data_IF_901026886934
#
_entry.id   IF_901026886934
#
_cell.length_a   1.000
_cell.length_b   1.000
_cell.length_c   1.000
_cell.angle_alpha   90.00
_cell.angle_beta   90.00
_cell.angle_gamma   90.00
#
_symmetry.space_group_name_H-M   'P 1'
#
loop_
_entity.id
_entity.type
_entity.pdbx_description
1 polymer ?
#
# COMPACT_ATOMS: atom_id res chain seq x y z
N UNK A 1 32.04 9.76 30.73
CA UNK A 1 32.72 10.01 29.74
C UNK A 1 31.75 9.37 28.30
N UNK A 2 32.02 10.49 27.34
CA UNK A 2 31.14 9.40 26.22
C UNK A 2 32.03 9.51 25.50
N UNK A 3 32.17 7.86 25.06
CA UNK A 3 32.89 7.61 23.34
C UNK A 3 32.21 8.16 22.31
N UNK A 4 33.19 8.88 21.25
CA UNK A 4 32.71 8.80 20.25
C UNK A 4 32.86 7.89 19.13
N UNK A 5 31.66 7.34 18.75
CA UNK A 5 31.73 6.06 17.68
C UNK A 5 31.45 7.21 16.19
N UNK A 6 32.48 6.44 15.64
CA UNK A 6 32.50 7.46 14.12
C UNK A 6 32.06 6.27 12.76
N UNK A 7 31.37 6.59 12.26
CA UNK A 7 30.71 5.70 11.33
C UNK A 7 31.16 6.32 9.87
N UNK A 8 31.54 5.06 9.08
CA UNK A 8 31.62 5.57 7.12
C UNK A 8 30.50 6.05 7.09
N UNK A 9 30.69 7.27 5.69
CA UNK A 9 29.85 8.31 5.70
C UNK A 9 29.59 8.64 3.77
N UNK A 10 28.62 8.58 3.74
CA UNK A 10 28.24 9.76 1.88
C UNK A 10 27.40 11.07 2.37
N UNK A 11 27.70 11.97 1.28
CA UNK A 11 26.55 12.88 1.02
C UNK A 11 26.07 12.67 -0.47
N UNK A 12 26.41 11.76 -1.61
CA UNK A 12 25.91 11.21 -2.23
C UNK A 12 24.30 11.02 -2.30
N UNK A 13 23.72 11.62 -2.87
CA UNK A 13 22.26 11.36 -2.86
C UNK A 13 21.93 10.01 -3.57
N UNK A 14 21.32 8.88 -3.16
CA UNK A 14 21.27 7.70 -3.77
C UNK A 14 22.48 6.27 -3.37
N UNK A 15 23.24 7.11 -3.42
CA UNK A 15 24.40 5.98 -2.53
C UNK A 15 24.40 4.96 -1.43
N UNK A 16 24.67 3.78 -2.04
CA UNK A 16 24.74 3.07 -1.33
C UNK A 16 26.14 2.43 -1.25
N UNK A 17 26.54 1.67 -0.08
CA UNK A 17 27.96 1.07 0.08
C UNK A 17 28.35 0.22 -0.92
N UNK A 18 29.00 -0.70 -1.19
CA UNK A 18 29.32 -1.81 -1.73
C UNK A 18 29.99 -2.55 -0.57
N UNK A 19 29.50 -3.73 -1.02
CA UNK A 19 30.12 -5.40 0.12
C UNK A 19 31.61 -4.66 0.63
N UNK A 20 32.63 -4.39 -0.04
CA UNK A 20 33.74 -3.88 0.29
C UNK A 20 34.11 -2.60 1.00
N UNK A 21 33.00 -1.88 0.93
CA UNK A 21 32.98 -0.59 1.75
C UNK A 21 32.35 -0.83 3.12
N UNK A 22 32.52 -2.46 3.98
CA UNK A 22 32.33 -1.99 4.96
C UNK A 22 32.58 -3.80 5.39
N UNK A 23 33.32 -3.43 6.45
CA UNK A 23 33.54 -5.01 7.05
C UNK A 23 32.41 -4.99 7.78
N UNK A 24 32.60 -7.14 8.52
CA UNK A 24 31.53 -7.21 9.33
C UNK A 24 31.90 -6.32 10.66
N UNK A 25 30.31 -6.06 10.97
CA UNK A 25 29.96 -5.05 12.09
C UNK A 25 30.17 -3.75 12.37
N UNK A 26 30.84 -3.04 10.86
CA UNK A 26 30.77 -1.72 11.00
C UNK A 26 29.30 -1.26 10.08
N UNK A 27 29.37 0.31 10.32
CA UNK A 27 28.09 0.36 10.04
C UNK A 27 28.19 1.96 8.87
N UNK A 28 27.56 2.10 8.18
CA UNK A 28 27.90 3.73 7.12
C UNK A 28 26.37 4.17 7.13
N UNK A 29 26.72 5.80 7.24
CA UNK A 29 25.36 6.25 6.99
C UNK A 29 25.64 7.32 5.67
N UNK A 30 24.22 7.60 4.81
CA UNK A 30 24.39 7.70 3.55
C UNK A 30 23.35 9.27 4.25
N UNK A 31 24.18 10.60 4.71
CA UNK A 31 23.55 11.24 5.19
C UNK A 31 23.13 13.05 4.48
N UNK A 32 22.98 12.38 2.72
CA UNK A 32 21.75 12.96 2.31
C UNK A 32 20.41 12.08 2.23
N UNK A 33 20.45 11.12 2.25
CA UNK A 33 19.49 10.24 2.00
C UNK A 33 18.89 9.92 3.42
N UNK A 34 19.43 10.07 4.76
CA UNK A 34 19.24 9.56 5.87
C UNK A 34 19.35 8.66 6.48
N UNK A 35 19.92 7.61 5.61
CA UNK A 35 20.10 5.87 5.74
C UNK A 35 21.30 5.33 6.78
N UNK A 36 21.42 4.20 7.02
CA UNK A 36 22.32 3.37 7.82
C UNK A 36 22.22 2.25 6.92
N UNK A 37 23.53 1.90 6.99
CA UNK A 37 23.72 0.60 6.11
C UNK A 37 24.75 -0.42 6.74
N UNK A 38 24.59 -1.55 7.21
CA UNK A 38 25.07 -2.54 7.32
C UNK A 38 25.89 -4.19 6.42
N UNK A 39 26.82 -4.55 6.41
CA UNK A 39 27.37 -5.93 5.74
C UNK A 39 26.49 -7.39 6.62
N UNK A 40 26.00 -7.72 5.43
CA UNK A 40 25.08 -8.94 6.40
C UNK A 40 26.08 -10.35 6.26
N UNK A 41 25.80 -11.08 6.41
CA UNK A 41 27.02 -12.81 6.54
C UNK A 41 26.76 -13.25 5.62
N UNK A 42 25.64 -12.65 4.55
CA UNK A 42 26.31 -13.21 3.07
C UNK A 42 26.92 -12.07 2.19
N UNK A 43 27.70 -11.53 2.56
CA UNK A 43 28.38 -10.52 2.34
C UNK A 43 27.73 -9.13 1.32
N UNK A 44 26.45 -9.38 1.71
CA UNK A 44 25.19 -8.13 0.62
C UNK A 44 25.20 -6.69 2.17
N UNK A 45 25.01 -6.12 1.62
CA UNK A 45 24.53 -4.51 2.31
C UNK A 45 23.16 -5.05 2.23
N UNK A 46 22.80 -4.36 3.76
CA UNK A 46 21.44 -4.09 3.90
C UNK A 46 21.72 -2.80 4.43
N UNK A 47 19.94 -2.08 4.24
CA UNK A 47 20.18 -0.45 5.22
C UNK A 47 19.29 -1.24 6.61
N UNK A 48 19.97 -0.22 7.29
CA UNK A 48 19.50 -0.61 8.48
C UNK A 48 18.25 1.48 8.27
N UNK A 49 17.29 1.32 7.82
CA UNK A 49 15.92 1.58 7.16
C UNK A 49 15.48 1.73 8.69
N UNK A 50 15.22 3.51 8.66
CA UNK A 50 14.63 3.70 10.38
C UNK A 50 13.14 3.51 9.96
N UNK A 51 12.73 2.38 8.95
CA UNK A 51 11.07 2.11 9.08
C UNK A 51 10.18 2.01 10.44
N UNK A 52 10.17 3.38 10.38
CA UNK A 52 9.05 3.46 12.11
C UNK A 52 7.90 1.83 11.33
N UNK A 53 8.16 0.79 12.10
CA UNK A 53 7.20 0.28 12.02
C UNK A 53 7.05 -0.04 10.93
N UNK A 54 7.08 -1.90 10.59
CA UNK A 54 6.74 -2.29 9.29
C UNK A 54 5.85 -3.34 10.30
N UNK A 55 4.95 -2.75 10.59
CA UNK A 55 3.57 -3.89 11.13
C UNK A 55 2.83 -3.85 10.24
N UNK A 56 2.77 -5.06 9.33
CA UNK A 56 2.14 -5.58 8.31
C UNK A 56 2.31 -4.95 7.09
N UNK A 57 2.33 -5.36 5.88
CA UNK A 57 2.32 -4.72 4.84
C UNK A 57 0.92 -4.73 4.34
N UNK A 58 -0.01 -3.85 5.27
CA UNK A 58 -1.30 -3.48 5.39
C UNK A 58 -1.71 -2.31 4.37
N UNK A 59 -1.37 -1.85 4.05
CA UNK A 59 -2.07 -0.60 2.78
C UNK A 59 -3.26 -0.76 2.28
N UNK A 60 -4.81 -1.72 3.97
CA UNK A 60 -5.77 -1.65 3.12
C UNK A 60 -6.35 0.05 3.38
N UNK A 61 -6.38 0.83 2.80
CA UNK A 61 -7.16 1.93 2.70
C UNK A 61 -8.52 1.87 2.68
N UNK A 62 -9.43 1.99 3.72
CA UNK A 62 -10.61 1.93 3.56
C UNK A 62 -11.01 3.47 2.49
N UNK A 63 -11.92 3.09 1.89
CA UNK A 63 -12.41 4.30 1.21
C UNK A 63 -14.26 3.99 1.28
N UNK A 64 -14.73 5.53 0.97
CA UNK A 64 -16.07 5.19 1.12
C UNK A 64 -16.50 6.25 -0.75
N UNK A 65 -17.17 5.49 -0.97
CA UNK A 65 -17.50 6.06 -2.24
C UNK A 65 -19.34 6.18 -2.64
N UNK A 66 -19.87 7.12 -2.98
CA UNK A 66 -20.86 7.56 -2.43
C UNK A 66 -21.90 8.28 -4.09
N UNK A 67 -22.79 7.35 -3.87
CA UNK A 67 -23.76 7.96 -5.62
C UNK A 67 -25.22 8.28 -4.98
N UNK A 68 -25.88 9.35 -6.21
CA UNK A 68 -27.25 9.49 -6.00
C UNK A 68 -27.81 8.43 -7.51
N UNK A 69 -28.59 6.97 -7.28
CA UNK A 69 -29.40 6.64 -8.22
C UNK A 69 -29.85 7.43 -9.23
N UNK A 70 -29.94 7.17 -10.33
CA UNK A 70 -30.73 7.21 -11.21
C UNK A 70 -32.04 5.56 -11.41
N UNK A 71 -33.31 5.77 -11.57
CA UNK A 71 -34.22 5.09 -11.85
C UNK A 71 -33.80 3.66 -12.45
N UNK A 72 -33.66 2.64 -11.95
CA UNK A 72 -33.49 1.38 -12.49
C UNK A 72 -32.06 1.15 -12.77
N UNK A 73 -31.21 1.69 -12.15
CA UNK A 73 -30.03 1.34 -11.77
C UNK A 73 -29.59 0.75 -10.95
N UNK A 74 -28.68 -0.68 -11.36
CA UNK A 74 -27.90 -1.72 -10.41
C UNK A 74 -26.70 -1.93 -10.55
N UNK A 75 -25.71 -1.01 -11.29
CA UNK A 75 -24.68 -1.34 -11.61
C UNK A 75 -23.71 0.13 -10.69
N UNK A 76 -23.12 0.19 -9.89
CA UNK A 76 -21.94 0.92 -9.94
C UNK A 76 -20.27 0.74 -9.74
N UNK A 77 -19.77 1.54 -10.15
CA UNK A 77 -18.71 1.14 -10.72
C UNK A 77 -17.76 2.36 -9.44
N UNK A 78 -16.80 1.09 -8.83
CA UNK A 78 -15.62 1.78 -8.07
C UNK A 78 -14.06 2.31 -8.55
N UNK A 79 -13.82 3.57 -8.13
CA UNK A 79 -12.87 4.06 -9.70
C UNK A 79 -11.47 3.16 -8.91
N UNK A 80 -11.56 2.81 -7.63
CA UNK A 80 -9.98 2.37 -7.17
C UNK A 80 -9.88 0.78 -6.92
N UNK A 81 -11.61 -0.04 -7.30
CA UNK A 81 -11.94 -1.12 -6.87
C UNK A 81 -11.86 -1.27 -5.78
N UNK A 82 -12.11 -2.78 -5.24
CA UNK A 82 -12.25 -3.28 -3.97
C UNK A 82 -11.41 -4.60 -3.64
N UNK A 83 -11.21 -4.90 -2.73
CA UNK A 83 -10.47 -6.09 -2.34
C UNK A 83 -12.39 -7.13 -2.56
N UNK A 84 -12.23 -8.73 -3.34
CA UNK A 84 -13.59 -8.95 -3.12
C UNK A 84 -14.37 -9.83 -1.67
N UNK A 85 -15.17 -9.24 -0.85
CA UNK A 85 -15.38 -9.97 0.14
C UNK A 85 -15.06 -8.37 1.06
N UNK A 86 -14.63 -7.70 0.52
CA UNK A 86 -13.78 -6.25 1.42
C UNK A 86 -14.99 -5.06 1.62
N UNK A 87 -16.01 -5.55 1.64
CA UNK A 87 -16.82 -4.50 0.90
C UNK A 87 -17.97 -4.38 1.56
N UNK A 88 -18.86 -3.30 2.03
CA UNK A 88 -20.18 -3.29 2.60
C UNK A 88 -21.38 -2.10 1.48
N UNK A 89 -22.28 -2.36 1.30
CA UNK A 89 -23.18 -2.10 0.57
C UNK A 89 -24.00 -1.20 1.17
N UNK A 90 -24.32 -0.14 1.03
CA UNK A 90 -26.00 0.70 1.99
C UNK A 90 -26.29 1.29 0.98
N UNK A 91 -28.08 1.50 1.07
CA UNK A 91 -28.40 2.10 0.32
C UNK A 91 -29.90 3.15 1.45
N UNK A 92 -29.87 4.35 1.13
CA UNK A 92 -30.43 5.15 2.57
C UNK A 92 -30.22 4.93 3.56
N UNK A 93 -29.11 4.57 4.01
CA UNK A 93 -28.62 4.31 5.56
C UNK A 93 -28.84 2.76 5.87
N UNK A 94 -29.18 1.73 5.26
CA UNK A 94 -29.50 0.52 5.31
C UNK A 94 -28.47 -0.30 4.67
N UNK A 95 -27.35 -1.42 5.71
CA UNK A 95 -26.88 -2.61 5.09
C UNK A 95 -27.66 -3.16 4.23
N UNK A 96 -27.11 -3.31 3.50
CA UNK A 96 -27.21 -4.54 2.44
C UNK A 96 -27.22 -5.93 2.53
N UNK A 97 -27.29 -7.14 2.90
CA UNK A 97 -27.05 -8.68 2.94
C UNK A 97 -26.11 -8.62 1.63
N UNK A 98 -25.59 -9.85 1.93
CA UNK A 98 -24.60 -10.10 0.60
C UNK A 98 -25.24 -11.09 -0.45
N UNK A 99 -26.46 -11.27 -0.36
CA UNK A 99 -27.10 -11.77 -1.22
C UNK A 99 -28.10 -10.45 -1.78
N UNK A 100 -28.18 -9.41 -1.74
CA UNK A 100 -28.85 -8.45 -2.50
C UNK A 100 -27.77 -7.34 -3.49
N UNK A 101 -26.83 -7.70 -3.32
CA UNK A 101 -25.70 -7.27 -4.56
C UNK A 101 -24.87 -8.31 -4.78
N UNK A 102 -24.44 -7.97 -5.95
CA UNK A 102 -23.06 -9.10 -6.44
C UNK A 102 -21.54 -8.08 -6.43
N UNK A 103 -20.68 -8.83 -6.09
CA UNK A 103 -19.37 -7.82 -6.31
C UNK A 103 -18.44 -8.95 -5.88
N UNK A 104 -17.59 -9.37 -7.22
CA UNK A 104 -17.03 -10.68 -7.49
C UNK A 104 -15.94 -9.97 -8.41
N UNK A 105 -15.62 -9.19 -8.75
CA UNK A 105 -15.22 -8.54 -10.23
C UNK A 105 -13.90 -7.65 -9.14
N UNK A 106 -14.16 -7.15 -8.16
CA UNK A 106 -13.10 -6.22 -7.37
C UNK A 106 -12.98 -4.51 -8.32
N UNK A 107 -14.09 -4.60 -8.98
CA UNK A 107 -14.19 -2.95 -9.98
C UNK A 107 -16.27 -2.65 -9.77
N UNK A 108 -16.96 -3.44 -10.22
CA UNK A 108 -18.38 -2.95 -9.93
C UNK A 108 -19.43 -3.67 -8.34
N UNK A 109 -20.27 -3.16 -8.17
CA UNK A 109 -21.40 -3.70 -7.25
C UNK A 109 -22.16 -3.83 -8.30
N UNK A 110 -23.28 -4.69 -8.54
CA UNK A 110 -24.27 -5.02 -9.28
C UNK A 110 -25.61 -5.19 -7.92
N UNK A 111 -26.57 -4.55 -7.88
CA UNK A 111 -27.63 -4.60 -6.75
C UNK A 111 -28.37 -5.31 -7.65
N UNK A 112 -29.28 -6.58 -6.89
CA UNK A 112 -30.08 -7.72 -6.96
C UNK A 112 -31.68 -6.59 -7.56
N UNK A 113 -32.02 -5.99 -6.99
CA UNK A 113 -32.60 -4.96 -7.08
C UNK A 113 -32.69 -3.60 -7.70
N UNK A 114 -33.44 -3.06 -8.74
CA UNK A 114 -33.21 -1.79 -9.27
C UNK A 114 -33.58 -0.79 -8.46
N UNK A 115 -32.17 0.15 -8.08
CA UNK A 115 -32.17 1.46 -7.37
C UNK A 115 -33.05 2.11 -8.06
N UNK A 116 -33.92 3.22 -7.19
CA UNK A 116 -35.17 4.47 -7.39
C UNK A 116 -34.49 5.26 -7.70
N UNK A 117 -34.56 6.07 -8.52
CA UNK A 117 -33.96 7.66 -8.79
C UNK A 117 -34.04 8.53 -7.60
N UNK A 118 -32.91 9.01 -7.37
CA UNK A 118 -32.49 9.48 -5.85
C UNK A 118 -32.38 8.78 -4.37
N UNK A 119 -32.22 7.14 -4.83
CA UNK A 119 -31.32 6.52 -3.78
C UNK A 119 -30.13 7.09 -3.59
N UNK A 120 -29.97 7.13 -2.37
CA UNK A 120 -28.21 7.56 -2.08
C UNK A 120 -27.58 5.71 -1.78
N UNK A 121 -26.68 5.61 -2.49
CA UNK A 121 -25.79 4.51 -2.69
C UNK A 121 -24.65 4.76 -1.89
N UNK A 122 -24.15 4.36 -0.66
CA UNK A 122 -22.80 4.22 -0.11
C UNK A 122 -21.93 3.05 -0.29
N UNK A 123 -20.91 2.80 -0.56
CA UNK A 123 -20.27 1.62 -0.84
C UNK A 123 -18.65 2.05 -0.03
N UNK A 124 -18.37 1.38 0.88
CA UNK A 124 -17.57 1.51 2.03
C UNK A 124 -17.06 -0.15 1.41
N UNK A 125 -15.27 0.42 1.32
CA UNK A 125 -14.08 -0.29 0.09
C UNK A 125 -12.96 -0.65 0.74
N UNK A 126 -12.80 -1.84 1.29
CA UNK A 126 -10.85 -1.76 1.16
C UNK A 126 -10.29 -1.86 0.21
N UNK A 127 -10.33 -0.42 -0.25
CA UNK A 127 -8.84 -1.03 -1.52
C UNK A 127 -8.60 -1.80 -2.24
N UNK A 128 -8.70 -2.39 -3.26
CA UNK A 128 -7.51 -3.32 -4.08
C UNK A 128 -6.24 -2.38 -4.12
N UNK A 129 -5.44 -2.62 -3.59
CA UNK A 129 -3.91 -1.84 -4.20
C UNK A 129 -4.00 -2.33 -6.19
N UNK A 130 -3.67 -0.94 -6.90
CA UNK A 130 -3.32 -0.82 -7.73
C UNK A 130 -2.46 -1.58 -8.72
N UNK A 131 -2.48 -1.52 -9.39
CA UNK A 131 -0.92 -2.40 -10.58
C UNK A 131 0.15 -1.36 -10.17
N UNK A 132 -0.06 0.14 -10.49
CA UNK A 132 1.22 1.00 -10.34
C UNK A 132 1.57 0.59 -8.68
N UNK A 133 0.68 0.83 -7.44
CA UNK A 133 1.20 0.59 -6.15
C UNK A 133 1.74 -1.08 -6.19
N UNK A 134 1.14 -1.51 -6.98
CA UNK A 134 2.23 -3.01 -6.26
C UNK A 134 2.95 -3.06 -7.45
N UNK A 135 3.25 -1.68 -8.48
CA UNK A 135 4.60 -1.91 -9.62
C UNK A 135 5.89 -1.02 -8.34
N UNK A 136 4.91 0.19 -7.80
CA UNK A 136 6.09 0.92 -7.13
C UNK A 136 6.82 -0.24 -5.62
N UNK A 137 6.19 -1.20 -5.42
CA UNK A 137 6.48 -1.96 -4.25
C UNK A 137 7.43 -3.31 -4.73
N UNK A 138 7.39 -3.11 -5.99
CA UNK A 138 8.00 -4.21 -7.03
C UNK A 138 9.26 -3.88 -7.47
N UNK A 139 9.15 -2.48 -7.39
CA UNK A 139 10.22 -1.81 -7.99
C UNK A 139 11.47 -1.19 -7.52
N UNK A 140 11.10 -1.63 -5.82
CA UNK A 140 11.75 -1.51 -4.18
C UNK A 140 12.73 -2.56 -4.54
N UNK A 141 11.93 -4.18 -4.68
CA UNK A 141 12.53 -5.13 -5.04
C UNK A 141 13.45 -5.51 -6.39
N UNK A 142 13.06 -5.33 -7.56
CA UNK A 142 14.31 -4.82 -8.69
C UNK A 142 15.27 -3.96 -9.08
N UNK A 143 15.29 -2.95 -8.44
CA UNK A 143 16.26 -2.39 -8.20
C UNK A 143 17.55 -2.64 -7.20
N UNK A 144 17.48 -3.86 -6.17
CA UNK A 144 18.39 -4.46 -5.45
C UNK A 144 19.14 -5.52 -6.08
N UNK A 145 18.64 -6.10 -7.34
CA UNK A 145 19.29 -7.11 -8.10
C UNK A 145 19.90 -6.74 -9.52
N UNK A 146 19.99 -5.17 -10.00
CA UNK A 146 20.59 -5.03 -10.81
C UNK A 146 22.32 -4.11 -10.26
#
# INVERSE_FOLDING_TARGET
MANKVILKKSSVVGKVPLAADLDYGEVAINYADGKLFYKKTDNTIAEISGAGGVGNNNLQTRRVYEFTATNNQTTFSVPNGYIVGGIDVIINGSLLASTDYTATNGTTVVLAENAVAGDFIRIVALDSPTATELSNFSIAMAIALG
#
